data_IF_471518476796
#
_entry.id   IF_471518476796
#
_cell.length_a   1.000
_cell.length_b   1.000
_cell.length_c   1.000
_cell.angle_alpha   90.00
_cell.angle_beta   90.00
_cell.angle_gamma   90.00
#
_symmetry.space_group_name_H-M   'P 1'
#
loop_
_entity.id
_entity.type
_entity.pdbx_description
1 polymer ?
#
# COMPACT_ATOMS: atom_id res chain seq x y z
N UNK A 1 -26.89 27.14 -48.00
CA UNK A 1 -25.58 26.90 -48.59
C UNK A 1 -24.32 27.83 -48.24
N UNK A 2 -23.78 27.30 -47.08
CA UNK A 2 -22.34 28.03 -46.56
C UNK A 2 -21.11 28.24 -47.52
N UNK A 3 -20.81 29.23 -47.93
CA UNK A 3 -19.01 29.35 -48.20
C UNK A 3 -18.31 30.16 -46.90
N UNK A 4 -17.65 29.52 -46.45
CA UNK A 4 -16.39 29.97 -45.60
C UNK A 4 -15.19 30.95 -46.52
N UNK A 5 -14.32 31.77 -45.87
CA UNK A 5 -13.68 31.86 -46.39
C UNK A 5 -12.66 32.42 -45.08
N UNK A 6 -11.76 30.90 -45.02
CA UNK A 6 -10.86 30.77 -43.94
C UNK A 6 -9.59 32.26 -43.71
N UNK A 7 -9.76 32.65 -42.26
CA UNK A 7 -8.29 33.37 -41.75
C UNK A 7 -7.20 32.81 -41.02
N UNK A 8 -5.62 33.19 -41.83
CA UNK A 8 -4.42 32.86 -41.43
C UNK A 8 -4.44 32.79 -39.85
N UNK A 9 -3.57 31.72 -39.20
CA UNK A 9 -2.76 31.30 -38.31
C UNK A 9 -1.53 32.64 -37.80
N UNK A 10 -1.33 32.41 -36.46
CA UNK A 10 0.13 32.70 -36.20
C UNK A 10 0.53 32.16 -35.09
N UNK A 11 1.80 31.63 -35.03
CA UNK A 11 2.48 30.83 -33.83
C UNK A 11 2.98 31.87 -33.39
N UNK A 12 2.62 31.57 -31.73
CA UNK A 12 3.29 32.10 -30.63
C UNK A 12 4.17 31.16 -29.21
N UNK A 13 5.60 31.78 -29.66
CA UNK A 13 6.47 31.92 -29.23
C UNK A 13 6.46 30.54 -27.22
N UNK A 14 7.65 29.97 -27.97
CA UNK A 14 8.79 29.09 -26.41
C UNK A 14 9.02 30.54 -25.71
N UNK A 15 9.12 29.95 -24.01
CA UNK A 15 9.59 30.63 -23.18
C UNK A 15 10.02 29.68 -21.84
N UNK A 16 11.33 30.08 -21.76
CA UNK A 16 11.91 29.41 -21.17
C UNK A 16 11.90 29.50 -19.76
N UNK A 17 11.85 28.29 -18.62
CA UNK A 17 12.03 28.83 -17.29
C UNK A 17 12.67 27.54 -16.20
N UNK A 18 13.92 28.37 -15.89
CA UNK A 18 15.13 27.85 -15.07
C UNK A 18 15.01 26.91 -13.72
N UNK A 19 16.43 25.86 -13.95
CA UNK A 19 16.49 24.80 -13.12
C UNK A 19 16.58 25.80 -11.17
N UNK A 20 16.05 24.45 -10.27
CA UNK A 20 16.34 24.95 -9.32
C UNK A 20 17.21 24.30 -8.62
N UNK A 21 18.57 25.36 -8.30
CA UNK A 21 19.52 24.32 -7.52
C UNK A 21 19.98 24.31 -6.34
N UNK A 22 20.31 23.07 -5.85
CA UNK A 22 21.52 23.20 -4.96
C UNK A 22 21.16 23.56 -3.07
N UNK A 23 20.57 22.97 -2.56
CA UNK A 23 21.31 23.44 -0.65
C UNK A 23 21.98 21.87 -0.87
N UNK A 24 22.74 21.92 -0.44
CA UNK A 24 23.94 20.71 0.19
C UNK A 24 25.03 21.56 1.42
N UNK A 25 24.66 21.10 2.67
CA UNK A 25 25.73 20.84 3.79
C UNK A 25 25.24 20.25 4.88
N UNK A 26 26.17 18.84 4.79
CA UNK A 26 27.49 18.63 5.91
C UNK A 26 27.05 18.64 7.63
N UNK A 27 27.80 17.86 8.28
CA UNK A 27 28.86 16.92 8.13
C UNK A 27 28.99 16.18 9.57
N UNK A 28 29.14 15.02 9.71
CA UNK A 28 29.57 14.45 10.97
C UNK A 28 30.18 13.29 11.14
N UNK A 29 31.26 13.41 11.03
CA UNK A 29 31.99 11.68 11.49
C UNK A 29 32.76 12.10 12.59
N UNK A 30 32.66 10.66 12.84
CA UNK A 30 33.51 9.97 14.55
C UNK A 30 33.75 8.53 13.73
N UNK A 31 34.87 8.16 13.15
CA UNK A 31 35.68 6.85 13.73
C UNK A 31 35.97 6.31 14.76
N UNK A 32 35.77 5.10 14.81
CA UNK A 32 36.60 4.67 15.57
C UNK A 32 36.52 3.15 15.03
N UNK A 33 38.12 2.48 15.16
CA UNK A 33 38.58 1.22 14.70
C UNK A 33 38.88 0.47 15.93
N UNK A 34 38.76 -1.12 16.15
CA UNK A 34 39.37 -1.84 16.87
C UNK A 34 38.78 -3.72 16.67
N UNK A 35 39.68 -4.43 15.43
CA UNK A 35 40.39 -5.11 15.74
C UNK A 35 40.05 -6.58 16.44
N UNK A 36 40.13 -7.72 15.44
CA UNK A 36 40.83 -9.11 15.45
C UNK A 36 40.36 -9.89 16.78
N UNK A 37 40.60 -11.10 16.15
CA UNK A 37 40.23 -12.14 16.47
C UNK A 37 39.59 -13.24 17.41
N UNK A 38 39.14 -14.38 17.83
CA UNK A 38 39.88 -15.57 17.00
C UNK A 38 38.57 -16.58 17.10
N UNK A 39 39.38 -18.12 16.34
CA UNK A 39 39.07 -19.02 16.84
C UNK A 39 38.17 -19.94 17.23
N UNK A 40 37.95 -21.23 16.63
CA UNK A 40 37.53 -22.75 17.04
C UNK A 40 36.10 -22.78 17.61
N UNK A 41 35.80 -23.78 17.39
CA UNK A 41 35.18 -25.43 17.87
C UNK A 41 34.59 -25.42 18.86
N UNK A 42 34.21 -26.98 18.90
CA UNK A 42 33.40 -27.65 18.93
C UNK A 42 32.44 -28.28 19.85
N UNK A 43 31.67 -29.31 20.01
CA UNK A 43 31.23 -30.37 20.84
C UNK A 43 30.13 -30.16 21.79
N UNK A 44 28.99 -30.88 21.79
CA UNK A 44 28.56 -31.50 23.45
C UNK A 44 26.61 -31.49 22.93
N UNK A 45 26.44 -32.32 22.29
CA UNK A 45 25.08 -33.74 23.03
C UNK A 45 25.39 -34.36 24.14
N UNK A 46 24.56 -35.01 24.85
CA UNK A 46 23.03 -35.14 24.49
C UNK A 46 22.42 -34.91 26.20
N UNK A 47 20.86 -34.55 26.92
CA UNK A 47 20.03 -35.40 27.85
C UNK A 47 18.76 -35.68 27.26
N UNK A 48 18.34 -36.70 27.58
CA UNK A 48 16.67 -37.42 27.20
C UNK A 48 15.71 -37.07 28.23
N UNK A 49 14.91 -37.09 27.68
CA UNK A 49 13.44 -37.97 28.31
C UNK A 49 12.54 -37.35 29.56
N UNK A 50 11.19 -37.64 29.78
CA UNK A 50 10.34 -37.89 29.20
C UNK A 50 9.12 -37.24 30.35
N UNK A 51 7.69 -37.30 29.47
CA UNK A 51 6.89 -37.65 29.94
C UNK A 51 5.76 -36.22 31.01
N UNK A 52 4.61 -36.05 30.75
CA UNK A 52 3.02 -36.31 31.18
C UNK A 52 2.82 -35.82 32.37
N UNK A 53 2.17 -34.31 32.23
CA UNK A 53 0.77 -33.83 33.04
C UNK A 53 1.01 -34.04 34.74
N UNK A 54 -0.18 -33.61 35.54
CA UNK A 54 -1.55 -33.08 35.24
C UNK A 54 -1.81 -32.08 35.63
N UNK A 55 -3.38 -31.57 35.26
CA UNK A 55 -4.12 -30.39 35.62
C UNK A 55 -4.72 -30.55 37.17
N UNK A 56 -4.94 -28.77 37.35
CA UNK A 56 -5.60 -28.45 38.55
C UNK A 56 -6.43 -27.27 38.07
N UNK A 57 -7.59 -27.33 38.48
CA UNK A 57 -8.70 -26.59 38.75
C UNK A 57 -8.28 -25.39 39.38
N UNK A 58 -9.06 -24.35 38.95
CA UNK A 58 -8.87 -23.04 39.73
C UNK A 58 -10.15 -21.96 39.03
N UNK A 59 -11.48 -22.25 39.66
CA UNK A 59 -12.40 -21.11 39.71
C UNK A 59 -11.79 -19.51 40.21
N UNK A 60 -12.55 -18.54 39.21
CA UNK A 60 -12.24 -17.36 39.81
C UNK A 60 -13.32 -16.69 38.93
N UNK A 61 -13.74 -16.31 39.61
CA UNK A 61 -15.34 -14.89 39.53
C UNK A 61 -14.76 -13.82 39.54
N UNK A 62 -15.65 -13.13 38.54
CA UNK A 62 -16.02 -11.63 38.32
C UNK A 62 -15.25 -11.15 36.98
N UNK A 63 -15.75 -10.54 35.93
CA UNK A 63 -17.15 -9.42 36.25
C UNK A 63 -17.51 -9.11 35.15
N UNK A 64 -19.00 -9.33 35.01
CA UNK A 64 -19.41 -8.70 33.34
C UNK A 64 -19.24 -6.92 33.64
N UNK A 65 -18.51 -6.93 32.57
CA UNK A 65 -17.94 -5.73 31.77
C UNK A 65 -19.29 -4.74 31.68
N UNK A 66 -19.99 -4.00 32.77
CA UNK A 66 -20.88 -3.45 32.04
C UNK A 66 -20.56 -2.51 31.34
N UNK A 67 -21.56 -2.19 29.78
CA UNK A 67 -21.96 -1.67 28.82
C UNK A 67 -21.78 -0.03 29.50
N UNK A 68 -20.69 0.47 29.17
CA UNK A 68 -20.69 2.20 29.40
C UNK A 68 -21.63 2.79 28.14
N UNK A 69 -23.00 3.41 28.57
CA UNK A 69 -24.22 4.00 28.37
C UNK A 69 -23.33 5.08 27.87
N UNK A 70 -22.41 5.23 26.37
CA UNK A 70 -22.22 6.37 25.56
C UNK A 70 -22.86 7.16 25.17
N UNK A 71 -22.82 8.88 25.62
CA UNK A 71 -23.52 9.62 24.68
C UNK A 71 -24.18 9.42 23.06
N UNK A 72 -25.38 10.19 22.92
CA UNK A 72 -25.61 9.41 21.58
C UNK A 72 -24.89 10.14 20.75
N UNK A 73 -24.62 9.08 19.63
CA UNK A 73 -23.31 9.46 18.64
C UNK A 73 -24.03 10.21 17.63
N UNK A 74 -23.32 11.37 16.91
CA UNK A 74 -23.95 12.31 16.19
C UNK A 74 -24.62 11.46 14.95
N UNK A 75 -25.52 11.55 14.36
CA UNK A 75 -26.60 11.21 13.45
C UNK A 75 -25.69 11.47 11.76
N UNK A 76 -24.89 12.95 12.25
CA UNK A 76 -24.15 13.41 11.02
C UNK A 76 -22.67 12.55 10.67
N UNK A 77 -22.67 12.63 11.43
CA UNK A 77 -20.97 11.40 12.18
C UNK A 77 -20.97 9.83 11.30
N UNK A 78 -22.32 9.38 11.68
CA UNK A 78 -23.05 8.28 11.86
C UNK A 78 -23.50 7.65 10.30
N UNK A 79 -23.95 8.95 8.90
CA UNK A 79 -23.68 8.73 8.24
C UNK A 79 -22.46 8.77 7.21
N UNK A 80 -21.65 10.19 7.93
CA UNK A 80 -20.44 9.72 6.83
C UNK A 80 -19.35 8.58 7.31
N UNK A 81 -19.51 8.11 8.23
CA UNK A 81 -18.88 6.73 8.76
C UNK A 81 -19.32 5.53 7.24
N UNK A 82 -20.93 4.98 7.78
CA UNK A 82 -21.51 4.90 6.68
C UNK A 82 -21.21 4.56 4.97
N UNK A 83 -21.28 6.35 4.90
CA UNK A 83 -20.88 6.57 3.66
C UNK A 83 -19.53 5.86 2.81
N UNK A 84 -18.43 6.12 4.06
CA UNK A 84 -17.31 6.08 3.61
C UNK A 84 -16.86 4.48 3.59
N UNK A 85 -17.71 3.59 4.66
CA UNK A 85 -18.06 1.97 4.25
C UNK A 85 -18.23 1.42 3.43
N UNK A 86 -19.19 2.26 2.33
CA UNK A 86 -19.79 2.15 1.15
C UNK A 86 -18.63 2.39 0.17
N UNK A 87 -18.34 3.42 0.07
CA UNK A 87 -17.36 3.65 -0.87
C UNK A 87 -16.03 2.28 -0.35
N UNK A 88 -15.80 2.03 0.10
CA UNK A 88 -14.78 1.30 0.44
C UNK A 88 -14.82 -0.41 -0.01
N UNK A 89 -16.10 -0.64 0.22
CA UNK A 89 -16.75 -2.01 -0.29
C UNK A 89 -17.23 -1.82 -1.78
N UNK A 90 -17.25 -0.69 -2.27
CA UNK A 90 -17.13 -0.35 -3.92
C UNK A 90 -15.77 -0.79 -4.33
N UNK A 91 -14.79 -0.05 -4.10
CA UNK A 91 -13.37 -0.38 -4.30
C UNK A 91 -13.19 -1.59 -4.07
N UNK A 92 -13.54 -2.91 -3.59
CA UNK A 92 -12.90 -3.78 -2.99
C UNK A 92 -12.64 -4.11 -1.68
N UNK A 93 -12.81 -3.11 -0.72
CA UNK A 93 -12.28 -3.11 0.57
C UNK A 93 -12.77 -4.59 1.19
N UNK A 94 -11.57 -5.32 1.82
CA UNK A 94 -12.55 -6.72 2.68
C UNK A 94 -12.73 -6.08 4.20
N UNK A 95 -13.50 -7.50 4.38
CA UNK A 95 -13.99 -7.35 5.83
C UNK A 95 -13.08 -6.55 6.90
N UNK A 96 -11.47 -7.31 6.81
CA UNK A 96 -10.77 -6.62 8.18
C UNK A 96 -10.31 -5.64 7.76
N UNK A 97 -9.96 -4.52 6.67
CA UNK A 97 -9.81 -3.43 6.47
C UNK A 97 -11.08 -2.53 7.12
N UNK A 98 -12.57 -2.76 6.78
CA UNK A 98 -13.45 -2.24 7.12
C UNK A 98 -13.85 -2.17 8.27
N UNK A 99 -13.53 -3.22 9.35
CA UNK A 99 -13.11 -3.09 11.11
C UNK A 99 -12.22 -2.62 11.57
N UNK A 100 -11.35 -2.09 10.43
CA UNK A 100 -10.23 -1.43 11.50
C UNK A 100 -10.08 0.08 11.23
N UNK A 101 -10.90 0.81 9.85
CA UNK A 101 -11.15 1.85 9.65
C UNK A 101 -12.56 2.84 9.77
N UNK A 102 -13.09 1.78 10.10
CA UNK A 102 -14.74 2.40 10.97
C UNK A 102 -15.00 1.63 12.35
N UNK A 103 -15.73 2.41 12.94
CA UNK A 103 -16.25 2.07 14.28
C UNK A 103 -18.11 1.18 14.14
N UNK A 104 -18.02 0.98 13.01
CA UNK A 104 -19.33 -0.03 12.58
C UNK A 104 -19.37 -1.28 13.03
N UNK A 105 -20.47 -1.53 13.55
CA UNK A 105 -20.26 -3.39 14.26
C UNK A 105 -20.15 -4.26 12.94
N UNK A 106 -19.58 -5.36 13.45
CA UNK A 106 -19.03 -6.72 12.17
C UNK A 106 -20.16 -6.89 11.51
N UNK A 107 -21.44 -7.03 12.81
CA UNK A 107 -22.95 -7.98 11.98
C UNK A 107 -23.06 -6.70 10.68
N UNK A 108 -22.68 -5.13 11.25
CA UNK A 108 -23.34 -4.41 10.10
C UNK A 108 -22.59 -4.15 9.69
N UNK A 109 -21.57 -4.11 9.14
CA UNK A 109 -20.83 -4.29 8.07
C UNK A 109 -20.61 -5.36 6.90
N UNK A 110 -21.11 -6.63 7.53
CA UNK A 110 -21.48 -7.94 6.93
C UNK A 110 -23.11 -7.58 6.12
N UNK A 111 -23.85 -6.66 6.93
CA UNK A 111 -25.30 -6.87 6.17
C UNK A 111 -25.06 -5.78 5.08
N UNK A 112 -24.60 -4.75 5.08
CA UNK A 112 -24.19 -3.07 4.36
C UNK A 112 -23.06 -3.94 3.12
N UNK A 113 -22.14 -4.28 3.47
CA UNK A 113 -21.83 -5.54 2.44
C UNK A 113 -22.89 -6.24 1.18
N UNK A 114 -23.52 -7.33 1.34
CA UNK A 114 -24.25 -7.90 0.99
C UNK A 114 -25.28 -7.50 0.67
N UNK A 115 -25.63 -5.74 1.04
CA UNK A 115 -26.48 -4.76 0.73
C UNK A 115 -26.00 -4.38 -0.85
N UNK A 116 -24.23 -3.81 -0.72
CA UNK A 116 -23.70 -3.12 -1.95
C UNK A 116 -22.97 -3.87 -2.85
N UNK A 117 -22.77 -5.56 -2.85
CA UNK A 117 -21.96 -6.28 -3.48
C UNK A 117 -23.22 -8.01 -3.87
N UNK A 118 -24.48 -8.04 -3.27
CA UNK A 118 -25.17 -9.02 -3.16
C UNK A 118 -24.71 -10.33 -3.21
N UNK A 119 -23.38 -10.19 -2.34
CA UNK A 119 -22.78 -11.71 -1.93
C UNK A 119 -21.91 -11.18 -0.13
N UNK A 120 -21.58 -12.50 0.39
CA UNK A 120 -20.85 -12.18 1.53
C UNK A 120 -19.29 -11.99 0.97
N UNK A 121 -18.77 -10.98 2.36
CA UNK A 121 -17.34 -10.90 2.45
C UNK A 121 -16.56 -12.11 2.24
N UNK A 122 -15.55 -12.04 0.94
CA UNK A 122 -14.60 -12.91 1.15
C UNK A 122 -14.08 -13.32 2.58
N UNK A 123 -14.08 -14.63 2.96
CA UNK A 123 -13.31 -15.34 3.71
C UNK A 123 -11.78 -15.17 3.76
N UNK A 124 -10.97 -15.08 4.51
CA UNK A 124 -9.63 -15.25 4.42
C UNK A 124 -9.00 -14.08 5.54
N UNK A 125 -7.47 -14.34 5.35
CA UNK A 125 -6.67 -13.76 6.38
C UNK A 125 -5.87 -12.33 5.49
N UNK A 126 -5.83 -11.24 5.23
CA UNK A 126 -4.83 -10.08 4.55
C UNK A 126 -3.67 -11.15 4.36
N UNK A 127 -2.70 -10.63 3.45
CA UNK A 127 -1.23 -11.06 2.91
C UNK A 127 -0.47 -10.45 4.33
N UNK A 128 0.65 -11.01 4.37
CA UNK A 128 1.59 -10.54 6.47
C UNK A 128 3.02 -10.41 5.44
N UNK A 129 3.16 -11.02 4.50
CA UNK A 129 4.33 -10.30 3.90
C UNK A 129 4.62 -9.09 2.98
N UNK A 130 6.22 -8.83 3.18
CA UNK A 130 6.46 -7.79 2.23
C UNK A 130 6.58 -8.33 0.74
N UNK A 131 7.00 -9.38 0.52
CA UNK A 131 7.47 -9.62 -0.25
C UNK A 131 6.63 -9.67 -2.18
N UNK A 132 5.44 -9.92 -1.58
CA UNK A 132 4.61 -9.36 -2.68
C UNK A 132 4.77 -7.93 -3.27
N UNK A 133 5.29 -7.03 -2.53
CA UNK A 133 5.51 -5.64 -2.99
C UNK A 133 6.83 -5.51 -4.00
N UNK A 134 7.87 -6.57 -3.48
CA UNK A 134 9.30 -6.66 -4.27
C UNK A 134 9.01 -7.25 -5.62
N UNK A 135 8.01 -8.00 -6.04
CA UNK A 135 7.63 -8.42 -7.34
C UNK A 135 7.30 -7.39 -8.45
N UNK A 136 8.18 -7.68 -9.96
CA UNK A 136 8.40 -6.66 -10.52
C UNK A 136 6.74 -5.66 -10.66
N UNK A 137 5.98 -6.34 -11.35
CA UNK A 137 4.22 -5.28 -11.71
C UNK A 137 3.90 -4.57 -10.48
N UNK A 138 4.01 -5.87 -9.26
CA UNK A 138 3.09 -4.74 -8.22
C UNK A 138 4.17 -3.90 -7.43
N UNK A 139 5.50 -4.11 -7.50
CA UNK A 139 6.26 -2.74 -7.05
C UNK A 139 6.01 -2.05 -7.84
N UNK A 140 5.92 -1.62 -9.48
CA UNK A 140 5.35 -0.52 -9.69
C UNK A 140 4.67 0.08 -9.58
N UNK A 141 3.39 -0.37 -9.75
CA UNK A 141 2.08 -0.14 -9.14
C UNK A 141 1.97 0.14 -7.36
N UNK A 142 2.34 -0.70 -6.84
CA UNK A 142 2.51 0.10 -5.22
C UNK A 142 3.15 1.20 -5.11
N UNK A 143 4.32 1.28 -6.15
CA UNK A 143 4.75 2.82 -5.86
C UNK A 143 4.60 3.65 -6.46
N UNK A 144 3.72 3.74 -7.70
CA UNK A 144 2.80 4.80 -8.33
C UNK A 144 1.79 5.38 -7.62
N UNK A 145 1.21 4.11 -6.55
CA UNK A 145 -0.04 4.02 -5.51
C UNK A 145 0.33 4.98 -4.29
N UNK A 146 1.71 4.93 -3.98
CA UNK A 146 2.17 5.28 -2.52
C UNK A 146 2.90 6.55 -2.72
N UNK A 147 3.41 6.96 -3.49
CA UNK A 147 4.27 8.69 -4.01
C UNK A 147 2.24 9.10 -4.54
N UNK A 148 1.62 8.55 -5.08
CA UNK A 148 0.51 9.29 -5.39
C UNK A 148 -0.27 9.90 -3.81
N UNK A 149 -0.23 8.54 -2.70
CA UNK A 149 -0.46 9.09 -1.18
C UNK A 149 0.01 9.57 -0.08
N UNK A 150 1.63 9.45 -0.54
CA UNK A 150 2.31 10.87 0.09
C UNK A 150 1.97 12.36 -0.14
N UNK A 151 1.59 12.10 -1.66
CA UNK A 151 1.18 13.73 -2.28
C UNK A 151 -0.59 14.03 -1.68
N UNK A 152 -1.36 13.02 -1.54
CA UNK A 152 -2.62 13.61 -0.70
C UNK A 152 -2.72 13.51 0.50
N UNK A 153 -1.79 12.99 1.48
CA UNK A 153 -1.66 13.23 2.57
C UNK A 153 -0.99 14.35 3.53
N UNK A 154 0.08 14.82 2.47
CA UNK A 154 0.84 15.80 2.31
C UNK A 154 0.11 17.41 2.10
N UNK A 155 -0.80 16.98 1.24
CA UNK A 155 -1.49 18.56 1.08
C UNK A 155 -2.73 18.32 0.89
N UNK A 156 -3.61 17.58 1.55
CA UNK A 156 -4.92 17.27 1.50
C UNK A 156 -5.51 17.48 2.48
N UNK A 157 -4.65 17.45 4.07
CA UNK A 157 -5.13 17.41 5.33
C UNK A 157 -6.32 16.75 5.53
N UNK A 158 -6.41 15.14 4.72
CA UNK A 158 -7.03 14.08 5.01
C UNK A 158 -7.47 13.39 6.10
N UNK A 159 -7.85 12.50 6.86
CA UNK A 159 -7.69 11.54 7.13
C UNK A 159 -6.85 10.50 6.69
N UNK A 160 -6.69 9.32 7.24
CA UNK A 160 -5.32 8.89 6.93
C UNK A 160 -6.12 7.96 5.79
N UNK A 161 -7.18 7.31 6.02
CA UNK A 161 -8.30 6.27 5.33
C UNK A 161 -8.42 6.85 4.09
N UNK A 162 -9.00 8.39 4.01
CA UNK A 162 -9.81 9.26 2.93
C UNK A 162 -8.91 9.25 1.87
N UNK A 163 -7.57 9.83 2.44
CA UNK A 163 -5.69 9.70 1.71
C UNK A 163 -5.85 8.22 0.65
N UNK A 164 -5.89 7.42 1.64
CA UNK A 164 -5.66 5.99 0.90
C UNK A 164 -6.89 5.76 -0.37
N UNK A 165 -8.26 6.21 0.10
CA UNK A 165 -9.08 5.75 -0.33
C UNK A 165 -9.13 6.42 -1.94
N UNK A 166 -9.04 8.20 -1.83
CA UNK A 166 -8.66 9.64 -2.96
C UNK A 166 -7.43 9.00 -3.92
N UNK A 167 -6.42 8.13 -3.09
CA UNK A 167 -4.92 8.06 -3.83
C UNK A 167 -5.13 6.46 -4.91
N UNK A 168 -6.21 5.89 -4.00
CA UNK A 168 -6.75 4.49 -4.66
C UNK A 168 -7.20 4.47 -6.27
N UNK A 169 -8.17 5.45 -5.69
CA UNK A 169 -9.08 6.00 -7.38
C UNK A 169 -8.28 6.80 -8.32
N UNK A 170 -7.29 7.89 -7.69
CA UNK A 170 -6.29 8.19 -8.85
C UNK A 170 -5.74 7.29 -9.58
N UNK A 171 -5.02 6.17 -8.95
CA UNK A 171 -4.15 4.60 -9.05
C UNK A 171 -5.21 4.27 -10.18
N UNK A 172 -6.65 3.88 -9.97
CA UNK A 172 -7.64 3.06 -10.99
C UNK A 172 -7.79 4.03 -12.02
N UNK A 173 -8.05 5.24 -11.92
CA UNK A 173 -8.24 6.15 -13.10
C UNK A 173 -6.75 6.04 -14.01
N UNK A 174 -5.76 6.07 -14.01
CA UNK A 174 -4.04 6.23 -14.14
C UNK A 174 -4.24 4.63 -15.00
N UNK A 175 -4.59 3.60 -14.12
CA UNK A 175 -4.72 2.11 -14.98
C UNK A 175 -5.92 1.80 -15.92
N UNK A 176 -6.88 2.59 -15.87
CA UNK A 176 -7.99 2.33 -17.05
C UNK A 176 -7.42 3.82 -18.51
N UNK A 177 -6.68 4.70 -17.88
CA UNK A 177 -6.50 5.65 -18.62
C UNK A 177 -4.92 4.59 -19.97
N UNK A 178 -4.17 4.21 -19.12
CA UNK A 178 -3.30 3.18 -19.94
C UNK A 178 -3.78 2.05 -19.97
N UNK A 179 -5.00 1.42 -20.44
CA UNK A 179 -5.45 0.19 -20.61
C UNK A 179 -4.64 -0.95 -19.79
N UNK A 180 -4.37 -0.90 -18.75
CA UNK A 180 -3.86 -1.89 -18.12
C UNK A 180 -4.30 -2.59 -16.47
N UNK A 181 -4.48 -3.95 -16.76
CA UNK A 181 -5.19 -4.14 -15.55
C UNK A 181 -4.51 -4.12 -13.94
N UNK A 182 -5.56 -3.68 -12.99
CA UNK A 182 -4.86 -3.01 -11.79
C UNK A 182 -4.26 -4.05 -10.62
N UNK A 183 -3.18 -3.88 -10.74
CA UNK A 183 -2.41 -5.57 -10.13
C UNK A 183 -2.53 -5.16 -8.71
N UNK A 184 -2.84 -3.72 -8.15
CA UNK A 184 -2.77 -3.83 -6.50
C UNK A 184 -4.05 -3.15 -6.24
N UNK A 185 -4.87 -4.32 -5.71
CA UNK A 185 -6.29 -3.99 -4.56
C UNK A 185 -6.18 -3.06 -3.76
N UNK A 186 -7.07 -2.44 -3.42
CA UNK A 186 -7.50 -1.48 -2.26
C UNK A 186 -6.77 -1.84 -0.97
N UNK A 187 -6.95 -3.30 -0.38
CA UNK A 187 -7.03 -3.62 0.56
C UNK A 187 -5.11 -4.03 0.73
N UNK A 188 -4.61 -4.08 -0.75
CA UNK A 188 -3.22 -4.09 -0.58
C UNK A 188 -2.62 -2.98 -0.52
N UNK A 189 -3.25 -2.53 -0.79
CA UNK A 189 -2.49 -0.34 -0.91
C UNK A 189 -3.13 0.03 0.56
N UNK A 190 -4.11 -0.09 1.23
CA UNK A 190 -4.06 0.30 2.74
C UNK A 190 -2.79 -0.68 3.59
N UNK A 191 -2.64 -1.75 3.38
CA UNK A 191 -1.69 -2.52 3.77
C UNK A 191 -0.16 -2.00 4.03
N UNK A 192 0.31 -1.91 2.71
CA UNK A 192 1.54 -0.81 2.31
C UNK A 192 1.92 -0.09 2.59
N UNK A 193 0.54 1.02 2.93
CA UNK A 193 0.83 2.25 4.09
C UNK A 193 1.70 1.68 5.73
N UNK A 194 0.64 0.58 6.10
CA UNK A 194 0.70 0.09 7.31
C UNK A 194 2.28 -0.12 7.65
N UNK A 195 2.89 -0.80 6.31
CA UNK A 195 3.88 -1.26 6.17
C UNK A 195 5.34 0.14 6.21
N UNK A 196 4.50 0.96 5.32
CA UNK A 196 5.51 2.23 5.71
C UNK A 196 5.73 2.84 7.13
N UNK A 197 4.13 2.55 7.21
CA UNK A 197 4.33 3.61 8.70
C UNK A 197 4.71 2.59 9.67
N UNK A 198 4.78 1.55 10.06
CA UNK A 198 5.82 0.31 10.96
C UNK A 198 7.49 0.53 10.74
N UNK A 199 7.80 0.91 9.61
CA UNK A 199 9.14 1.35 8.92
C UNK A 199 9.60 -0.33 8.34
N UNK A 200 8.83 -0.78 7.70
CA UNK A 200 9.10 -2.14 7.29
C UNK A 200 9.37 -2.07 5.94
N UNK A 201 8.67 -0.93 5.24
CA UNK A 201 9.17 -0.64 3.70
C UNK A 201 9.59 0.80 3.79
N UNK A 202 10.30 0.85 2.64
CA UNK A 202 11.26 2.43 2.22
C UNK A 202 10.49 2.66 0.33
N UNK A 203 11.07 4.19 0.30
CA UNK A 203 11.22 4.34 -0.77
C UNK A 203 12.50 4.76 -1.45
N UNK A 204 13.24 4.53 -2.35
CA UNK A 204 14.04 4.36 -2.88
C UNK A 204 14.14 4.69 -4.09
N UNK A 205 15.02 5.70 -4.44
CA UNK A 205 15.05 6.36 -5.64
C UNK A 205 16.17 5.54 -6.36
N UNK A 206 15.45 5.53 -8.26
CA UNK A 206 16.90 5.11 -8.80
C UNK A 206 17.45 5.50 -9.68
N UNK A 207 18.48 4.89 -9.62
CA UNK A 207 19.88 4.95 -10.10
C UNK A 207 19.91 5.97 -11.68
N UNK A 208 18.39 5.51 -12.69
CA UNK A 208 18.70 5.64 -14.10
C UNK A 208 17.93 6.50 -14.39
N UNK A 209 16.26 6.43 -13.69
CA UNK A 209 15.38 7.49 -14.29
C UNK A 209 14.49 8.28 -12.88
N UNK A 210 15.66 8.09 -11.65
CA UNK A 210 15.20 8.86 -10.83
C UNK A 210 13.94 8.73 -10.01
N UNK A 211 12.99 8.24 -10.46
CA UNK A 211 11.91 7.39 -9.81
C UNK A 211 12.08 7.12 -8.32
N UNK A 212 11.12 7.42 -7.84
CA UNK A 212 11.07 6.24 -6.27
C UNK A 212 10.22 5.16 -6.20
N UNK A 213 10.80 4.16 -5.75
CA UNK A 213 9.93 2.90 -5.73
C UNK A 213 9.92 2.04 -4.51
N UNK A 214 9.10 1.19 -4.08
CA UNK A 214 9.22 0.87 -2.84
C UNK A 214 9.93 -0.62 -2.73
N UNK A 215 11.06 -0.18 -1.80
CA UNK A 215 11.65 -1.61 -0.75
C UNK A 215 11.89 -2.06 0.29
N UNK A 216 12.66 -2.96 1.04
CA UNK A 216 12.66 -2.78 2.19
C UNK A 216 13.64 -1.46 2.90
N UNK A 217 12.96 -1.52 4.11
CA UNK A 217 13.85 -0.69 5.02
C UNK A 217 15.08 -0.50 5.19
N UNK A 218 15.64 -1.61 4.79
CA UNK A 218 17.36 -1.79 4.77
C UNK A 218 18.06 -2.44 4.18
N UNK A 219 17.47 -2.56 2.46
CA UNK A 219 18.11 -2.52 1.64
C UNK A 219 19.18 -1.82 0.84
N UNK A 220 20.14 -1.81 0.52
CA UNK A 220 21.30 -1.22 0.16
C UNK A 220 20.43 -0.10 -1.00
N UNK A 221 20.37 1.13 -0.53
CA UNK A 221 19.76 2.06 -1.72
C UNK A 221 21.09 2.52 -2.75
N UNK A 222 22.30 2.12 -2.64
CA UNK A 222 23.09 2.33 -3.96
C UNK A 222 23.02 2.13 -4.92
N UNK A 223 23.26 2.86 -6.16
CA UNK A 223 22.73 1.67 -7.26
C UNK A 223 21.61 0.59 -7.34
N UNK A 224 20.75 1.37 -6.82
CA UNK A 224 19.46 0.83 -7.22
C UNK A 224 19.16 1.07 -8.60
N UNK A 225 18.40 0.07 -9.28
CA UNK A 225 17.91 0.37 -10.27
C UNK A 225 16.46 -0.46 -10.86
N UNK A 226 15.72 0.64 -11.24
CA UNK A 226 13.57 -0.02 -10.81
C UNK A 226 13.40 -0.98 -11.88
N UNK A 227 12.45 -1.72 -11.89
CA UNK A 227 12.18 -2.87 -12.78
C UNK A 227 11.92 -2.41 -14.15
N UNK A 228 11.50 -1.15 -13.98
CA UNK A 228 11.15 -0.73 -15.74
C UNK A 228 12.40 -0.02 -16.02
N UNK A 229 13.35 0.42 -15.49
CA UNK A 229 14.71 0.56 -16.45
C UNK A 229 15.48 -0.33 -16.53
N UNK A 230 15.21 -1.88 -15.60
CA UNK A 230 15.63 -3.21 -15.84
C UNK A 230 14.63 -3.83 -15.67
N UNK A 231 13.96 -4.13 -17.21
CA UNK A 231 12.87 -5.04 -17.17
C UNK A 231 13.29 -6.39 -16.65
N UNK A 232 12.64 -7.67 -16.13
CA UNK A 232 12.77 -9.01 -16.23
C UNK A 232 12.19 -9.41 -17.18
N UNK A 233 12.96 -10.43 -17.87
CA UNK A 233 12.90 -11.25 -19.67
C UNK A 233 11.35 -11.43 -19.54
N UNK A 234 10.53 -11.66 -19.05
CA UNK A 234 8.84 -12.40 -18.55
C UNK A 234 7.94 -10.59 -18.53
N UNK A 235 8.58 -9.40 -18.76
CA UNK A 235 8.36 -8.59 -18.85
C UNK A 235 7.11 -8.21 -19.86
N UNK A 236 5.69 -7.42 -19.54
CA UNK A 236 4.90 -7.60 -21.04
C UNK A 236 4.28 -8.74 -21.32
N UNK A 237 4.43 -9.97 -20.94
CA UNK A 237 4.52 -11.54 -21.54
C UNK A 237 2.98 -11.83 -20.98
N UNK A 238 2.09 -11.21 -19.90
CA UNK A 238 0.74 -11.14 -19.66
C UNK A 238 -0.18 -10.41 -21.10
N UNK A 239 0.40 -9.06 -21.54
CA UNK A 239 -0.21 -8.29 -22.73
C UNK A 239 0.02 -8.75 -23.75
N UNK A 240 0.79 -9.93 -24.18
CA UNK A 240 0.89 -10.27 -25.49
C UNK A 240 -0.15 -11.64 -25.37
N UNK A 241 0.01 -12.55 -24.30
CA UNK A 241 -0.77 -13.24 -23.88
C UNK A 241 -2.70 -12.73 -24.06
N UNK A 242 -2.98 -11.94 -23.81
CA UNK A 242 -4.19 -11.21 -23.68
C UNK A 242 -4.39 -11.23 -25.18
N UNK A 243 -3.38 -10.30 -25.60
CA UNK A 243 -3.43 -9.51 -27.00
C UNK A 243 -4.17 -11.39 -28.37
N UNK A 244 -3.04 -12.04 -27.58
CA UNK A 244 -3.01 -13.40 -28.61
C UNK A 244 -4.87 -14.60 -28.38
N UNK A 245 -5.28 -14.24 -27.05
CA UNK A 245 -6.72 -14.77 -26.63
C UNK A 245 -7.48 -14.02 -27.44
N UNK A 246 -7.58 -12.71 -27.84
CA UNK A 246 -8.44 -11.80 -28.31
C UNK A 246 -7.94 -11.80 -29.73
N UNK A 247 -7.54 -12.15 -29.99
CA UNK A 247 -6.92 -12.55 -31.80
C UNK A 247 -7.38 -13.83 -32.33
N UNK A 248 -7.92 -14.97 -31.40
CA UNK A 248 -8.57 -16.03 -31.65
C UNK A 248 -9.79 -16.27 -31.60
#
# INVERSE_FOLDING_TARGET
>A
MATLTATHAAAGAVSQAAPCALLDSAAGSADTNISTGDTLQDSGTPAAKPSTQPATKGAAKGTTKGASRGAPRSVVLEVKEIALAIEMIELGARLQMLEAETSLSRDRLIRLYKEVKGESPPKGMLPFSTDWFMTWQPNVHSSLFYNTFLFMSGQGRCDTVRAIVKSYRLYLEHMRLHDEEPALSLTRAWTLVRYFASGLLQLTSCSRCGGRFVAHAHDPQRGFVCGLCQPPSRAGRTRRNAEAVHAS
#
